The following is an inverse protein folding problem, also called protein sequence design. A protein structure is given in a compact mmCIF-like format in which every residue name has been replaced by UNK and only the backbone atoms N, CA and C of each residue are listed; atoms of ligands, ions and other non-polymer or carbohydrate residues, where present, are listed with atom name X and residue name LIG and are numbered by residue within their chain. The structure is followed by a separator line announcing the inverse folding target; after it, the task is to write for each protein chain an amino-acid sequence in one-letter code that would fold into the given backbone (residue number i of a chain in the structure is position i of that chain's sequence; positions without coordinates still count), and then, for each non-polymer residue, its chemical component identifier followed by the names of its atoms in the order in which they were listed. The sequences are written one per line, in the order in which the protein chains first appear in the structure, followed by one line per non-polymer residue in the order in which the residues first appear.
data_IF_056131181689
#
_entry.id   IF_056131181689
#
_cell.length_a   1.000
_cell.length_b   1.000
_cell.length_c   1.000
_cell.angle_alpha   90.00
_cell.angle_beta   90.00
_cell.angle_gamma   90.00
#
_symmetry.space_group_name_H-M   'P 1'
#
loop_
_entity.id
_entity.type
_entity.pdbx_description
1 polymer ?
#
# COMPACT_ATOMS: atom_id res chain seq x y z
N UNK A 1 7.94 -7.60 -7.21
CA UNK A 1 8.07 -7.26 -8.39
C UNK A 1 7.45 -6.96 -9.35
N UNK A 2 7.17 -5.93 -10.54
CA UNK A 2 6.53 -5.66 -11.39
C UNK A 2 6.99 -5.48 -12.74
N UNK A 3 5.91 -4.96 -13.83
CA UNK A 3 6.93 -4.46 -14.90
C UNK A 3 6.02 -3.59 -15.36
N UNK A 4 6.48 -2.36 -15.37
CA UNK A 4 5.79 -0.93 -16.00
C UNK A 4 6.69 -0.38 -16.77
N UNK A 5 5.44 0.27 -18.00
CA UNK A 5 7.11 1.31 -19.09
C UNK A 5 7.54 0.89 -19.88
N UNK A 6 7.81 -0.59 -20.08
CA UNK A 6 8.88 -1.60 -20.59
C UNK A 6 10.14 -2.32 -19.43
N UNK A 7 10.13 -1.21 -18.10
CA UNK A 7 10.69 -1.64 -17.09
C UNK A 7 10.34 -2.47 -16.12
N UNK A 8 11.42 -3.55 -15.63
CA UNK A 8 11.30 -4.54 -14.25
C UNK A 8 11.39 -3.27 -13.17
N UNK A 9 10.67 -3.59 -12.15
CA UNK A 9 10.71 -2.91 -11.32
C UNK A 9 10.62 -4.02 -9.84
N UNK A 10 11.67 -3.70 -8.63
CA UNK A 10 11.40 -4.17 -7.67
C UNK A 10 10.90 -3.77 -6.57
N UNK A 11 10.06 -3.52 -5.84
CA UNK A 11 9.63 -2.74 -4.51
C UNK A 11 9.99 -3.42 -3.12
N UNK A 12 10.64 -3.10 -1.89
CA UNK A 12 10.96 -3.88 -1.02
C UNK A 12 11.51 -2.63 0.40
N UNK A 13 10.49 -3.16 1.28
CA UNK A 13 11.23 -2.35 2.67
C UNK A 13 12.40 -2.20 3.13
N UNK A 14 12.02 -0.91 3.10
CA UNK A 14 14.03 -0.58 3.79
C UNK A 14 13.81 0.80 4.99
N UNK A 15 14.53 1.00 5.65
CA UNK A 15 14.71 1.98 6.87
C UNK A 15 15.51 3.45 6.29
N UNK A 16 14.91 4.15 6.94
CA UNK A 16 15.36 5.44 6.54
C UNK A 16 16.93 5.98 6.66
N UNK A 17 17.18 5.11 7.34
CA UNK A 17 18.60 5.36 7.81
C UNK A 17 19.70 4.68 6.75
N UNK A 18 18.99 4.03 5.64
CA UNK A 18 19.41 3.36 4.53
C UNK A 18 19.34 4.00 3.37
N UNK A 19 19.32 5.29 3.88
CA UNK A 19 18.77 5.86 2.42
C UNK A 19 19.98 7.26 2.51
N UNK A 20 20.67 7.60 1.56
CA UNK A 20 21.53 9.13 1.01
C UNK A 20 21.53 9.88 2.03
N UNK A 21 22.17 10.50 3.41
CA UNK A 21 22.61 11.26 4.63
C UNK A 21 21.35 10.39 5.41
N UNK A 22 21.35 9.41 6.03
CA UNK A 22 20.41 8.85 5.91
C UNK A 22 19.93 9.28 7.81
N UNK A 23 18.94 9.22 8.18
CA UNK A 23 18.47 9.89 9.66
C UNK A 23 17.39 8.49 10.39
N UNK A 24 17.60 8.61 11.83
CA UNK A 24 17.07 7.81 12.37
C UNK A 24 15.18 7.74 11.87
N UNK A 25 14.79 7.01 11.90
CA UNK A 25 13.37 6.98 11.38
C UNK A 25 12.46 5.56 11.35
N UNK A 26 11.17 5.26 10.20
CA UNK A 26 10.71 4.66 10.46
C UNK A 26 11.03 3.46 8.83
N UNK A 27 9.78 2.52 8.59
CA UNK A 27 10.27 2.10 7.29
C UNK A 27 9.57 2.85 6.24
N UNK A 28 10.26 2.81 4.90
CA UNK A 28 9.70 3.51 4.15
C UNK A 28 9.74 2.66 2.68
N UNK A 29 9.21 2.60 1.49
CA UNK A 29 9.57 1.50 0.35
C UNK A 29 10.49 2.25 -1.22
N UNK A 30 11.55 1.66 -1.03
CA UNK A 30 12.87 1.71 -1.97
C UNK A 30 12.16 1.09 -3.23
N UNK A 31 12.52 1.38 -4.13
CA UNK A 31 12.28 0.67 -5.47
C UNK A 31 13.65 0.93 -6.36
N UNK A 32 13.80 -0.38 -6.78
CA UNK A 32 15.09 -0.56 -8.15
C UNK A 32 14.34 -0.49 -9.31
N UNK A 33 14.72 -0.38 -10.51
CA UNK A 33 14.77 -1.16 -11.64
C UNK A 33 15.77 -1.73 -12.61
N UNK A 34 15.20 -2.24 -13.65
CA UNK A 34 16.39 -3.08 -14.38
C UNK A 34 15.35 -3.22 -15.88
N UNK A 35 16.04 -3.27 -17.02
CA UNK A 35 15.53 -3.64 -18.34
C UNK A 35 15.18 -5.04 -18.69
N UNK A 36 16.14 -5.57 -17.97
CA UNK A 36 16.39 -7.14 -18.29
C UNK A 36 16.70 -7.94 -16.93
N UNK A 37 16.42 -7.68 -15.81
CA UNK A 37 16.11 -8.59 -14.44
C UNK A 37 17.32 -9.41 -14.12
N UNK A 38 18.64 -8.78 -14.98
CA UNK A 38 19.99 -8.95 -14.68
C UNK A 38 20.59 -7.67 -14.15
N UNK A 39 20.68 -6.41 -14.34
CA UNK A 39 21.37 -5.88 -14.64
C UNK A 39 19.98 -4.70 -13.57
N UNK A 40 20.55 -4.05 -12.22
CA UNK A 40 19.47 -3.17 -11.53
C UNK A 40 20.39 -2.34 -11.03
N UNK A 41 19.60 -1.21 -11.50
CA UNK A 41 19.81 0.15 -10.86
C UNK A 41 20.68 -0.23 -9.22
N UNK A 42 21.51 0.89 -9.25
CA UNK A 42 22.95 0.48 -8.37
C UNK A 42 22.09 0.91 -6.83
N UNK A 43 21.60 2.04 -6.62
CA UNK A 43 20.85 2.66 -5.82
C UNK A 43 19.30 2.83 -5.90
N UNK A 44 18.39 2.44 -4.65
CA UNK A 44 17.48 2.50 -4.07
C UNK A 44 16.40 4.02 -4.57
N UNK A 45 15.86 4.35 -5.36
CA UNK A 45 15.01 5.28 -4.79
C UNK A 45 14.00 5.50 -3.65
N UNK A 46 13.72 6.43 -3.29
CA UNK A 46 12.39 6.28 -2.29
C UNK A 46 11.37 6.77 -2.76
N UNK A 47 10.50 5.42 -2.78
CA UNK A 47 9.18 4.99 -3.69
C UNK A 47 8.07 5.48 -3.31
N UNK A 48 8.27 5.56 -1.57
CA UNK A 48 7.15 5.47 -0.93
C UNK A 48 7.45 5.82 0.16
N UNK A 49 6.61 7.05 0.55
CA UNK A 49 6.71 7.37 2.31
C UNK A 49 5.16 7.75 2.95
N UNK A 50 4.64 7.48 4.14
CA UNK A 50 3.79 7.89 4.49
C UNK A 50 4.17 9.54 5.55
N UNK A 51 3.13 10.03 5.90
CA UNK A 51 3.39 11.59 5.85
C UNK A 51 4.49 11.60 7.01
N UNK A 52 4.28 11.30 8.34
CA UNK A 52 5.35 11.24 9.89
C UNK A 52 6.28 10.23 9.72
N UNK A 53 6.83 9.80 8.46
CA UNK A 53 8.03 8.64 8.23
C UNK A 53 9.43 9.12 8.75
N UNK A 54 9.80 10.26 9.16
CA UNK A 54 10.38 11.21 9.66
C UNK A 54 10.83 11.62 11.14
N UNK A 55 9.40 10.91 12.00
CA UNK A 55 9.39 11.28 13.04
C UNK A 55 9.96 10.73 13.90
N UNK A 56 10.65 11.16 15.38
CA UNK A 56 11.05 10.92 16.25
C UNK A 56 10.91 10.87 17.73
N UNK A 57 10.92 9.93 18.03
CA UNK A 57 11.23 8.92 18.23
C UNK A 57 10.96 8.03 17.01
N UNK A 58 11.43 6.88 16.53
CA UNK A 58 10.52 6.26 15.46
C UNK A 58 9.17 5.33 15.66
N UNK A 59 9.15 5.20 16.92
CA UNK A 59 7.81 4.71 17.09
C UNK A 59 6.97 5.24 17.38
N UNK A 60 6.94 6.77 17.17
CA UNK A 60 5.74 7.42 16.32
C UNK A 60 5.69 7.86 15.22
N UNK A 61 6.45 7.09 14.47
CA UNK A 61 6.50 7.59 12.91
C UNK A 61 5.34 6.66 11.99
N UNK A 62 4.91 7.10 11.40
CA UNK A 62 3.74 6.25 10.06
C UNK A 62 5.05 5.46 9.49
N UNK A 63 4.55 3.98 9.08
CA UNK A 63 5.62 3.52 8.43
C UNK A 63 4.73 2.48 7.39
N UNK A 64 5.51 2.32 6.27
CA UNK A 64 5.19 1.33 5.07
C UNK A 64 5.93 0.21 5.12
N UNK A 65 5.10 -1.12 5.44
CA UNK A 65 5.16 -2.28 5.20
C UNK A 65 4.45 -3.23 3.91
N UNK A 66 5.36 -4.12 3.87
CA UNK A 66 5.18 -5.04 2.47
C UNK A 66 4.57 -4.54 1.39
N UNK A 67 5.37 -3.61 0.57
CA UNK A 67 4.49 -3.20 -0.71
C UNK A 67 3.87 -4.60 -1.40
N UNK A 68 2.93 -4.73 -1.90
CA UNK A 68 2.31 -5.81 -2.67
C UNK A 68 1.41 -5.79 -3.59
N UNK A 69 1.23 -6.83 -3.83
CA UNK A 69 -0.27 -6.53 -5.46
C UNK A 69 -0.25 -5.69 -6.79
N UNK A 70 0.99 -5.41 -6.97
CA UNK A 70 1.13 -4.11 -8.01
C UNK A 70 0.60 -4.99 -9.40
N UNK A 71 -0.46 -3.65 -9.52
CA UNK A 71 -1.55 -3.93 -10.85
C UNK A 71 -1.21 -2.92 -11.77
N UNK A 72 -0.48 -3.51 -12.92
CA UNK A 72 -0.35 -2.78 -13.97
C UNK A 72 -1.95 -2.55 -14.64
N UNK A 73 -2.41 -1.57 -15.00
CA UNK A 73 -3.26 -0.76 -15.55
C UNK A 73 -3.28 0.43 -16.69
N UNK A 74 -2.15 0.13 -17.04
CA UNK A 74 -1.72 1.01 -18.64
C UNK A 74 -0.96 2.08 -18.59
N UNK A 75 -1.83 2.87 -17.96
CA UNK A 75 -1.04 4.29 -17.59
C UNK A 75 -0.82 4.76 -16.27
N UNK A 76 -1.19 3.67 -14.66
CA UNK A 76 -0.91 3.98 -14.11
C UNK A 76 -0.94 2.02 -13.45
N UNK A 77 -0.11 2.25 -12.27
CA UNK A 77 0.12 0.80 -11.39
C UNK A 77 -0.11 1.00 -10.36
N UNK A 78 -1.17 0.78 -9.79
CA UNK A 78 -1.92 0.30 -8.51
C UNK A 78 -0.81 -0.35 -7.41
N UNK A 79 -1.14 -0.64 -6.03
CA UNK A 79 -0.14 -1.62 -4.79
C UNK A 79 -0.70 -1.17 -3.75
N UNK A 80 -0.92 -1.99 -3.00
CA UNK A 80 -1.16 -2.09 -1.51
C UNK A 80 0.23 -2.56 -0.54
N UNK A 81 -0.37 -1.72 0.53
CA UNK A 81 1.17 -1.40 1.21
C UNK A 81 0.51 -1.82 2.69
N UNK A 82 0.95 -2.28 3.86
CA UNK A 82 0.98 -2.39 5.07
C UNK A 82 1.10 -0.83 5.77
N UNK A 83 -0.13 -0.58 6.07
CA UNK A 83 -0.19 0.54 7.46
C UNK A 83 0.21 0.40 8.73
N UNK A 84 1.37 0.30 9.09
CA UNK A 84 1.76 0.15 10.30
C UNK A 84 1.41 1.32 10.90
N UNK A 85 0.78 1.30 12.34
CA UNK A 85 0.33 2.26 13.45
C UNK A 85 0.83 1.74 14.71
N UNK A 86 1.10 2.59 15.31
CA UNK A 86 1.31 2.15 16.63
C UNK A 86 -0.19 2.69 17.67
N UNK A 87 -0.49 1.20 18.18
CA UNK A 87 -1.42 1.90 19.05
C UNK A 87 -0.67 2.62 20.76
N UNK A 88 -1.06 3.48 21.09
CA UNK A 88 -0.59 3.59 22.24
C UNK A 88 1.14 3.56 22.52
N UNK A 89 1.73 4.53 22.39
CA UNK A 89 3.04 4.60 22.97
C UNK A 89 3.12 4.49 24.64
N UNK A 90 3.22 3.30 25.01
CA UNK A 90 2.87 3.46 26.23
C UNK A 90 4.68 4.30 26.68
N UNK A 91 4.38 5.33 27.61
CA UNK A 91 6.26 5.45 27.83
C UNK A 91 6.98 4.40 28.40
N UNK A 92 8.02 4.06 27.46
CA UNK A 92 8.84 3.20 28.27
C UNK A 92 8.94 2.47 26.50
N UNK A 93 8.02 2.01 25.97
CA UNK A 93 8.19 1.00 25.05
C UNK A 93 8.40 1.92 23.52
N UNK A 94 9.32 2.25 23.62
CA UNK A 94 10.79 2.64 22.33
C UNK A 94 10.75 1.52 21.21
N UNK A 95 10.78 2.27 20.16
CA UNK A 95 11.07 0.91 18.80
C UNK A 95 12.44 0.03 19.06
N UNK A 96 13.00 0.95 20.39
CA UNK A 96 14.33 0.06 20.11
C UNK A 96 14.20 -1.31 20.50
N UNK A 97 12.68 -1.40 20.61
CA UNK A 97 12.31 -3.38 20.99
C UNK A 97 11.79 -3.87 19.93
N UNK A 98 11.83 -3.35 18.66
CA UNK A 98 11.73 -4.17 17.80
C UNK A 98 11.75 -5.95 17.57
N UNK A 99 12.09 -6.12 18.72
CA UNK A 99 12.74 -7.34 18.68
C UNK A 99 11.62 -7.97 19.91
N UNK A 100 10.76 -6.97 20.31
CA UNK A 100 9.84 -7.91 21.93
C UNK A 100 8.18 -6.66 21.58
N UNK A 101 8.59 -5.75 20.93
CA UNK A 101 6.96 -5.15 21.08
C UNK A 101 6.57 -4.99 19.71
N UNK A 102 6.29 -5.94 19.06
CA UNK A 102 5.75 -5.89 17.57
C UNK A 102 3.95 -6.20 18.20
N UNK A 103 3.62 -6.67 19.29
CA UNK A 103 2.73 -6.88 20.11
C UNK A 103 1.57 -5.66 20.05
N UNK A 104 2.22 -4.29 20.17
CA UNK A 104 1.19 -2.95 20.23
C UNK A 104 1.54 -3.06 18.65
N UNK A 105 2.09 -3.28 18.05
CA UNK A 105 1.79 -3.01 16.24
C UNK A 105 0.70 -3.24 15.64
N UNK A 106 -0.23 -2.47 14.96
CA UNK A 106 -1.29 -2.85 14.16
C UNK A 106 -0.84 -2.05 12.61
N UNK A 107 -1.80 -2.97 11.75
CA UNK A 107 -1.29 -3.19 10.50
C UNK A 107 -3.12 -3.11 9.97
N UNK A 108 -3.06 -1.86 9.13
CA UNK A 108 -4.05 -1.98 8.20
C UNK A 108 -3.35 -1.85 6.34
N UNK A 109 -4.38 -2.37 5.48
CA UNK A 109 -3.71 -1.93 4.12
C UNK A 109 -3.65 -0.45 3.58
N UNK A 110 -3.21 -0.45 2.80
CA UNK A 110 -3.71 1.27 2.44
C UNK A 110 -3.58 0.86 0.86
N UNK A 111 -3.70 1.57 -0.14
CA UNK A 111 -3.77 1.96 -1.50
C UNK A 111 -2.44 2.77 -1.63
N UNK A 112 -1.41 2.75 -2.90
CA UNK A 112 -0.98 3.45 -3.47
C UNK A 112 -1.16 3.12 -4.91
N UNK A 113 -0.66 4.61 -5.74
CA UNK A 113 -0.28 4.53 -6.90
C UNK A 113 0.85 5.13 -7.54
N UNK A 114 1.10 4.91 -8.76
CA UNK A 114 2.10 5.48 -9.87
C UNK A 114 2.00 5.52 -11.21
N UNK A 115 2.25 7.00 -11.65
CA UNK A 115 2.23 7.10 -13.19
C UNK A 115 3.70 6.81 -13.64
N UNK A 116 4.80 6.60 -12.86
CA UNK A 116 6.37 6.38 -13.43
C UNK A 116 6.81 4.81 -13.05
N UNK A 117 6.09 4.40 -12.09
CA UNK A 117 6.49 3.04 -11.76
C UNK A 117 7.43 3.22 -10.41
N UNK A 118 8.19 4.34 -10.13
CA UNK A 118 9.03 4.55 -8.84
C UNK A 118 8.66 5.24 -7.97
N UNK A 119 7.90 6.24 -8.51
CA UNK A 119 7.57 7.07 -7.14
C UNK A 119 5.79 7.01 -6.88
N UNK A 120 5.51 6.78 -5.64
CA UNK A 120 4.15 6.07 -5.29
C UNK A 120 3.20 7.04 -4.43
N UNK A 121 2.16 7.44 -4.35
CA UNK A 121 1.08 7.92 -3.11
C UNK A 121 -0.05 7.68 -3.19
N UNK A 122 0.26 8.10 -1.54
CA UNK A 122 -1.73 8.20 -1.82
C UNK A 122 -2.81 8.57 -2.21
N UNK A 123 -3.61 7.80 -2.98
CA UNK A 123 -4.95 8.75 -3.64
C UNK A 123 -5.66 9.66 -2.69
N UNK A 124 -5.77 9.10 -1.08
CA UNK A 124 -6.05 9.78 -0.03
C UNK A 124 -5.06 9.38 1.02
N UNK A 125 -4.75 10.20 1.57
CA UNK A 125 -3.65 10.19 2.71
C UNK A 125 -4.52 9.20 3.91
N UNK A 126 -3.42 8.42 4.57
CA UNK A 126 -4.18 7.12 5.44
C UNK A 126 -5.67 6.49 4.68
N UNK A 127 -6.25 6.22 3.68
CA UNK A 127 -7.08 5.47 3.25
C UNK A 127 -6.57 4.26 3.57
N UNK A 128 -7.76 3.54 3.99
CA UNK A 128 -7.57 2.11 4.62
C UNK A 128 -8.34 1.33 3.02
N UNK A 129 -7.47 0.12 2.89
CA UNK A 129 -8.48 -0.64 1.12
C UNK A 129 -8.89 -1.40 2.08
N UNK A 130 -8.39 -2.09 3.18
CA UNK A 130 -8.61 -3.28 3.66
C UNK A 130 -8.14 -2.70 5.13
N UNK A 131 -9.43 -2.51 6.19
CA UNK A 131 -9.00 -2.15 7.72
C UNK A 131 -8.88 -3.75 7.92
N UNK A 132 -7.80 -3.59 9.51
CA UNK A 132 -8.13 -4.95 10.39
C UNK A 132 -9.08 -4.42 10.64
N UNK A 133 -9.64 -5.81 11.48
CA UNK A 133 -10.93 -6.15 12.37
C UNK A 133 -10.79 -5.58 13.62
N UNK A 134 -12.12 -5.45 14.39
CA UNK A 134 -11.30 -5.10 15.57
C UNK A 134 -10.76 -6.17 16.44
N UNK A 135 -10.49 -5.80 17.76
CA UNK A 135 -9.50 -5.75 18.87
C UNK A 135 -10.62 -7.31 19.13
N UNK A 136 -10.01 -8.22 19.18
CA UNK A 136 -10.64 -9.76 19.59
C UNK A 136 -10.92 -10.45 18.15
N UNK A 137 -10.93 -10.00 17.39
CA UNK A 137 -11.15 -10.97 16.07
C UNK A 137 -9.57 -10.84 15.38
N UNK A 138 -10.35 -12.57 14.26
CA UNK A 138 -9.24 -13.34 14.06
C UNK A 138 -7.98 -12.34 13.69
N UNK A 139 -8.72 -10.97 12.58
CA UNK A 139 -7.81 -10.44 11.75
C UNK A 139 -7.88 -9.06 12.51
N UNK A 140 -7.88 -8.78 14.11
CA UNK A 140 -8.18 -7.41 14.95
C UNK A 140 -6.67 -6.91 15.40
N UNK A 141 -5.40 -7.61 15.00
CA UNK A 141 -4.24 -7.12 14.81
C UNK A 141 -3.58 -6.54 13.87
N UNK A 142 -3.40 -7.66 12.71
CA UNK A 142 -2.71 -6.77 11.95
C UNK A 142 -2.94 -7.57 10.55
N UNK A 143 -2.82 -6.65 9.70
CA UNK A 143 -3.67 -7.56 8.34
C UNK A 143 -2.10 -7.14 6.97
N UNK A 144 -1.90 -7.95 6.12
CA UNK A 144 -0.91 -8.11 5.14
C UNK A 144 -1.33 -8.81 3.76
N UNK A 145 -0.77 -7.70 2.80
CA UNK A 145 -0.96 -8.36 1.71
C UNK A 145 -0.52 -9.15 1.03
N UNK A 146 -1.32 -10.04 0.10
CA UNK A 146 -0.99 -10.73 -0.40
C UNK A 146 -0.59 -10.32 -2.18
N UNK A 147 0.32 -11.13 -2.86
CA UNK A 147 0.81 -10.57 -4.19
C UNK A 147 0.28 -10.13 -5.29
N UNK A 148 -1.33 -10.27 -5.27
CA UNK A 148 -1.70 -10.29 -6.46
C UNK A 148 -3.13 -9.66 -6.30
N UNK A 149 -3.86 -8.91 -7.22
CA UNK A 149 -5.32 -8.77 -7.31
C UNK A 149 -5.72 -9.64 -7.84
N UNK A 150 -6.73 -10.20 -8.23
CA UNK A 150 -7.71 -10.99 -8.87
C UNK A 150 -8.60 -10.82 -9.61
N UNK A 151 -9.32 -10.59 -11.07
CA UNK A 151 -10.33 -10.28 -11.56
C UNK A 151 -11.00 -11.45 -12.45
N UNK A 152 -11.99 -11.92 -11.62
CA UNK A 152 -12.55 -12.83 -12.24
C UNK A 152 -13.99 -12.32 -12.07
N UNK A 153 -15.39 -12.86 -13.21
CA UNK A 153 -16.29 -11.99 -13.58
C UNK A 153 -16.38 -10.85 -13.02
N UNK A 154 -17.18 -10.46 -12.56
CA UNK A 154 -18.08 -9.04 -12.35
C UNK A 154 -17.19 -8.72 -10.52
N UNK A 155 -16.38 -9.43 -10.46
CA UNK A 155 -15.22 -9.05 -9.19
C UNK A 155 -13.55 -8.54 -9.11
N UNK A 156 -13.24 -7.67 -8.51
CA UNK A 156 -12.00 -8.13 -7.97
C UNK A 156 -11.56 -8.23 -6.97
N UNK A 157 -10.59 -9.56 -6.75
CA UNK A 157 -10.45 -10.18 -5.14
C UNK A 157 -9.18 -9.76 -5.07
N UNK A 158 -8.78 -9.81 -3.74
CA UNK A 158 -7.42 -9.90 -3.07
C UNK A 158 -7.01 -10.40 -1.62
N UNK A 159 -6.64 -11.77 -2.07
CA UNK A 159 -5.88 -12.29 -0.33
C UNK A 159 -4.99 -11.45 0.04
N UNK A 160 -5.55 -11.77 1.61
CA UNK A 160 -4.77 -11.07 2.92
C UNK A 160 -4.41 -11.99 4.02
N UNK A 161 -2.88 -11.92 4.82
CA UNK A 161 -2.36 -12.23 5.94
C UNK A 161 -3.44 -11.58 6.78
N UNK A 162 -3.73 -12.22 7.82
CA UNK A 162 -3.98 -11.81 9.02
C UNK A 162 -3.79 -12.38 10.36
N UNK A 163 -3.79 -11.47 11.33
CA UNK A 163 -3.08 -11.90 12.92
C UNK A 163 -4.24 -11.56 13.82
N UNK A 164 -4.60 -12.05 14.92
CA UNK A 164 -5.69 -11.45 15.96
C UNK A 164 -4.84 -10.96 16.71
N UNK A 165 -4.04 -10.64 16.92
CA UNK A 165 -2.68 -9.43 17.80
C UNK A 165 -1.85 -9.00 17.03
N UNK A 166 -1.15 -8.04 17.60
CA UNK A 166 -0.19 -7.67 16.88
C UNK A 166 0.84 -8.60 15.82
N UNK A 167 1.84 -7.69 15.24
CA UNK A 167 2.98 -8.52 14.64
C UNK A 167 3.54 -9.34 15.86
N UNK A 168 3.03 -10.50 16.87
CA UNK A 168 3.74 -10.56 16.88
C UNK A 168 3.71 -12.75 16.93
N UNK A 169 4.89 -13.09 16.51
CA UNK A 169 5.50 -14.10 16.22
C UNK A 169 5.39 -15.45 16.74
N UNK A 170 5.17 -15.34 18.33
CA UNK A 170 4.86 -16.27 18.82
C UNK A 170 4.10 -17.09 19.37
N UNK A 171 2.72 -16.03 19.35
CA UNK A 171 1.69 -16.23 20.41
C UNK A 171 0.53 -16.24 19.51
N UNK A 172 0.69 -15.24 18.30
CA UNK A 172 -0.59 -15.24 17.06
C UNK A 172 -0.97 -16.25 16.20
N UNK A 173 -2.18 -16.09 16.31
CA UNK A 173 -3.17 -17.20 15.11
C UNK A 173 -3.16 -16.50 14.12
N UNK A 174 -2.52 -17.07 13.02
CA UNK A 174 -2.35 -16.74 11.92
C UNK A 174 -3.35 -17.39 10.87
N UNK A 175 -3.96 -16.60 9.92
CA UNK A 175 -5.19 -17.17 9.44
C UNK A 175 -5.26 -16.07 7.86
N UNK A 176 -5.81 -16.47 6.75
CA UNK A 176 -6.18 -15.94 5.29
C UNK A 176 -7.17 -15.62 5.41
N UNK A 177 -7.10 -14.26 4.52
CA UNK A 177 -8.56 -13.35 4.20
C UNK A 177 -8.78 -12.76 2.86
N UNK A 178 -9.85 -12.83 3.08
CA UNK A 178 -10.18 -12.97 0.89
C UNK A 178 -11.37 -11.62 1.22
N UNK A 179 -11.27 -10.35 0.42
CA UNK A 179 -11.15 -9.07 0.23
C UNK A 179 -11.67 -9.29 -1.19
N UNK A 180 -13.19 -8.54 -1.16
CA UNK A 180 -13.59 -8.77 -2.44
C UNK A 180 -14.30 -7.44 -2.92
N UNK A 181 -14.53 -6.90 -4.37
CA UNK A 181 -15.38 -5.79 -4.17
C UNK A 181 -15.83 -6.08 -5.90
N UNK A 182 -16.93 -5.24 -6.16
CA UNK A 182 -16.99 -5.45 -7.87
C UNK A 182 -16.32 -5.07 -8.90
N UNK A 183 -16.12 -5.40 -9.76
CA UNK A 183 -14.65 -5.64 -10.79
C UNK A 183 -14.50 -4.11 -10.98
N UNK A 184 -12.94 -3.83 -11.03
CA UNK A 184 -12.44 -2.39 -10.82
C UNK A 184 -12.67 -1.64 -9.81
N UNK A 185 -13.85 -2.11 -8.75
CA UNK A 185 -14.37 -1.12 -8.05
C UNK A 185 -13.76 -0.59 -6.90
N UNK A 186 -12.42 -0.18 -6.79
CA UNK A 186 -11.36 0.05 -5.42
C UNK A 186 -11.57 1.32 -4.89
N UNK A 187 -12.67 2.30 -5.88
CA UNK A 187 -13.28 3.63 -5.20
C UNK A 187 -13.93 4.40 -6.67
N UNK A 188 -14.61 5.22 -5.97
CA UNK A 188 -15.31 6.07 -7.06
C UNK A 188 -14.78 8.04 -6.64
N UNK A 189 -15.55 8.56 -7.89
CA UNK A 189 -15.70 10.02 -7.66
C UNK A 189 -17.19 10.63 -7.44
N UNK A 190 -17.31 11.25 -5.73
CA UNK A 190 -18.42 11.67 -5.38
C UNK A 190 -18.24 13.22 -5.51
N UNK A 191 -19.54 14.32 -5.29
CA UNK A 191 -19.52 15.70 -5.54
C UNK A 191 -19.25 15.65 -3.71
N UNK A 192 -18.77 16.92 -3.42
CA UNK A 192 -18.11 17.13 -2.43
C UNK A 192 -19.25 17.69 -1.45
N UNK A 193 -20.03 18.62 -2.63
CA UNK A 193 -21.37 19.28 -2.19
C UNK A 193 -22.26 18.90 -3.11
N UNK A 194 -23.60 18.14 -2.64
CA UNK A 194 -24.30 17.48 -3.33
C UNK A 194 -25.40 18.50 -3.81
N UNK A 195 -25.43 20.02 -3.17
CA UNK A 195 -25.86 21.03 -3.83
C UNK A 195 -25.48 21.81 -5.08
N UNK A 196 -24.57 21.34 -5.70
CA UNK A 196 -23.92 22.16 -6.70
C UNK A 196 -22.83 21.12 -7.96
N UNK A 197 -23.17 21.36 -8.95
CA UNK A 197 -22.60 20.60 -9.97
C UNK A 197 -21.54 20.81 -9.83
N UNK A 198 -20.66 19.72 -10.35
CA UNK A 198 -19.30 19.51 -10.68
C UNK A 198 -19.03 19.03 -12.05
N UNK A 199 -17.70 19.31 -11.99
CA UNK A 199 -17.44 19.14 -13.55
C UNK A 199 -15.96 17.76 -13.47
N UNK A 200 -15.91 16.68 -13.72
CA UNK A 200 -15.01 15.30 -13.65
C UNK A 200 -14.68 15.55 -14.86
N UNK A 201 -12.77 16.32 -15.45
CA UNK A 201 -12.11 15.96 -16.34
C UNK A 201 -11.21 15.26 -16.19
N UNK A 202 -11.47 14.09 -17.02
CA UNK A 202 -10.59 13.11 -16.90
C UNK A 202 -8.91 13.85 -18.36
N UNK A 203 -7.41 13.28 -17.84
CA UNK A 203 -6.54 13.28 -18.93
C UNK A 203 -7.13 12.61 -20.11
N UNK A 204 -6.52 14.05 -21.25
CA UNK A 204 -6.75 13.59 -22.48
C UNK A 204 -6.54 11.68 -22.91
N UNK A 205 -7.56 11.37 -23.53
CA UNK A 205 -8.08 10.01 -23.74
C UNK A 205 -6.56 9.81 -25.45
N UNK A 206 -6.04 8.90 -25.29
CA UNK A 206 -5.32 8.41 -26.58
C UNK A 206 -6.97 7.78 -27.43
N UNK A 207 -7.01 8.45 -28.92
CA UNK A 207 -7.86 7.91 -29.24
C UNK A 207 -7.84 6.40 -29.86
N UNK A 208 -8.62 6.69 -29.25
CA UNK A 208 -9.19 4.25 -29.26
C UNK A 208 -9.09 3.77 -30.61
N UNK A 209 -8.52 3.01 -30.93
CA UNK A 209 -8.55 2.29 -32.14
C UNK A 209 -9.94 2.08 -31.98
N UNK A 210 -10.85 1.67 -33.35
CA UNK A 210 -12.26 2.12 -34.13
C UNK A 210 -13.64 1.34 -33.06
N UNK A 211 -12.92 0.29 -32.02
CA UNK A 211 -13.85 -0.12 -31.02
C UNK A 211 -13.53 -0.16 -29.85
N UNK A 212 -12.67 0.43 -29.36
CA UNK A 212 -13.02 0.63 -27.36
C UNK A 212 -14.01 1.36 -26.93
N UNK A 213 -14.83 0.61 -26.24
CA UNK A 213 -15.87 1.04 -25.47
C UNK A 213 -15.39 1.72 -23.97
N UNK A 214 -16.19 2.86 -24.03
CA UNK A 214 -15.80 3.74 -22.36
C UNK A 214 -17.11 3.41 -21.48
N UNK A 215 -16.45 3.11 -20.74
CA UNK A 215 -17.57 2.27 -19.54
C UNK A 215 -17.56 3.40 -18.00
N UNK A 216 -18.42 3.85 -18.04
CA UNK A 216 -18.30 4.88 -16.43
C UNK A 216 -19.55 4.01 -15.58
N UNK A 217 -19.19 4.19 -14.24
CA UNK A 217 -19.55 3.42 -13.27
C UNK A 217 -19.72 4.63 -13.05
N UNK A 218 -21.81 4.70 -12.66
CA UNK A 218 -21.86 5.82 -11.83
C UNK A 218 -23.23 4.60 -11.08
N UNK A 219 -23.48 5.40 -9.46
CA UNK A 219 -25.05 4.90 -9.04
C UNK A 219 -25.66 6.31 -9.15
#
# INVERSE_FOLDING_TARGET
LYRFQGCYHSAFVMYTSELPGGFPGGRVMGVIRSTDLRNWSGAPCLGFHRANYHAYPPAIAEQVHTPAGFWNRGNVILGVYGQIHQVDARPGTGFARLGSGMEDTREDLGLFLSNDGLHFREPIPSFKLVPRGMEGQWDGGSVVPANAFVNTGAHTYLYYGAWDNGMCYDTAAGDVGLVSWRRDGLGFVRLRDGSRPAVLQTEALAPAAAERKIYVNFD
#
